data_IF_881739398238
#
_entry.id   IF_881739398238
#
_cell.length_a   1.000
_cell.length_b   1.000
_cell.length_c   1.000
_cell.angle_alpha   90.00
_cell.angle_beta   90.00
_cell.angle_gamma   90.00
#
_symmetry.space_group_name_H-M   'P 1'
#
loop_
_entity.id
_entity.type
_entity.pdbx_description
1 polymer ?
#
# COMPACT_ATOMS: atom_id res chain seq x y z
N UNK A 1 12.37 4.43 9.06
CA UNK A 1 12.19 4.11 7.33
C UNK A 1 11.30 3.31 7.42
N UNK A 2 10.23 3.48 6.63
CA UNK A 2 8.85 3.08 5.92
C UNK A 2 8.88 2.63 4.39
N UNK A 3 8.53 1.27 3.69
CA UNK A 3 8.70 1.72 2.57
C UNK A 3 7.12 1.10 2.38
N UNK A 4 6.77 1.31 1.00
CA UNK A 4 5.28 1.04 0.70
C UNK A 4 5.23 0.36 -0.30
N UNK A 5 4.35 0.38 -1.07
CA UNK A 5 4.22 0.01 -2.22
C UNK A 5 2.27 0.07 -2.91
N UNK A 6 1.87 1.08 -3.96
CA UNK A 6 0.99 1.58 -4.54
C UNK A 6 0.68 0.45 -5.99
N UNK A 7 0.20 -0.61 -5.16
CA UNK A 7 -0.12 -1.67 -6.35
C UNK A 7 -1.61 -1.92 -7.48
N UNK A 8 -1.28 -1.31 -8.34
CA UNK A 8 -2.44 -0.70 -9.44
C UNK A 8 -2.48 -2.06 -10.38
N UNK A 9 -3.83 -2.08 -10.81
CA UNK A 9 -4.27 -2.98 -11.89
C UNK A 9 -4.60 -1.79 -12.83
N UNK A 10 -3.91 -1.48 -14.07
CA UNK A 10 -4.31 -0.90 -14.85
C UNK A 10 -5.21 -0.84 -15.85
N UNK A 11 -5.55 -1.93 -15.99
CA UNK A 11 -7.06 -3.18 -17.10
C UNK A 11 -8.39 -2.56 -16.14
N UNK A 12 -8.19 -2.68 -14.70
CA UNK A 12 -9.78 -2.59 -13.98
C UNK A 12 -9.58 -1.05 -13.80
N UNK A 13 -8.64 -0.44 -13.53
CA UNK A 13 -8.33 1.24 -12.31
C UNK A 13 -8.48 1.04 -11.41
N UNK A 14 -7.63 0.14 -10.77
CA UNK A 14 -8.00 -0.09 -9.29
C UNK A 14 -6.57 -0.29 -8.41
N UNK A 15 -7.07 0.13 -7.05
CA UNK A 15 -5.64 0.22 -6.50
C UNK A 15 -5.72 -0.64 -5.73
N UNK A 16 -4.79 -1.38 -5.08
CA UNK A 16 -5.29 -2.62 -3.88
C UNK A 16 -4.57 -1.24 -2.15
N UNK A 17 -5.54 -1.41 -1.50
CA UNK A 17 -5.20 -0.82 0.04
C UNK A 17 -5.57 -1.60 1.24
N UNK A 18 -4.69 -1.67 2.40
CA UNK A 18 -5.01 -2.04 3.29
C UNK A 18 -6.31 -1.29 3.86
N UNK A 19 -7.54 -1.87 4.15
CA UNK A 19 -8.86 -1.33 5.02
C UNK A 19 -8.54 -1.95 6.48
N UNK A 20 -8.39 -0.94 6.88
CA UNK A 20 -8.27 -1.12 8.76
C UNK A 20 -9.63 -0.82 9.72
N UNK A 21 -9.78 -1.40 10.29
CA UNK A 21 -10.30 -0.78 11.98
C UNK A 21 -9.78 -1.00 12.82
N UNK A 22 -9.87 -0.19 13.26
CA UNK A 22 -8.95 -0.09 14.73
C UNK A 22 -9.83 0.95 15.70
N UNK A 23 -9.88 0.56 16.80
CA UNK A 23 -10.59 1.12 18.16
C UNK A 23 -11.48 1.79 17.79
N UNK A 24 -12.70 1.46 16.99
CA UNK A 24 -13.71 2.47 16.38
C UNK A 24 -13.25 2.80 15.50
N UNK A 25 -11.99 3.31 14.67
CA UNK A 25 -11.97 4.36 13.89
C UNK A 25 -11.83 3.01 12.45
N UNK A 26 -12.16 3.86 11.33
CA UNK A 26 -12.12 3.59 9.98
C UNK A 26 -11.06 4.03 8.86
N UNK A 27 -9.80 3.40 8.50
CA UNK A 27 -9.12 4.12 7.55
C UNK A 27 -8.55 2.90 6.41
N UNK A 28 -7.51 3.55 5.58
CA UNK A 28 -7.30 2.90 4.33
C UNK A 28 -5.40 2.96 4.72
N UNK A 29 -4.66 2.41 4.16
CA UNK A 29 -3.37 2.24 4.18
C UNK A 29 -2.63 1.54 2.87
N UNK A 30 -1.27 2.63 2.43
CA UNK A 30 -0.55 1.76 1.48
C UNK A 30 0.02 0.46 1.87
N UNK A 31 -0.14 -1.16 1.38
CA UNK A 31 0.37 -1.99 1.94
C UNK A 31 2.02 -1.37 1.97
N UNK A 32 2.52 -2.16 3.02
CA UNK A 32 4.10 -1.42 3.18
C UNK A 32 4.29 -1.74 4.75
N UNK A 33 5.53 -1.50 5.03
CA UNK A 33 6.66 -1.65 6.45
C UNK A 33 7.40 -0.85 6.72
N UNK A 34 7.82 -1.11 8.39
CA UNK A 34 9.47 -0.74 8.85
C UNK A 34 10.22 -1.43 8.09
N UNK A 35 11.74 -0.14 7.84
CA UNK A 35 12.66 -1.24 7.82
C UNK A 35 13.61 -2.29 8.72
N UNK A 36 13.56 -3.31 8.27
CA UNK A 36 14.84 -3.77 9.09
C UNK A 36 16.35 -3.46 9.63
N UNK A 37 16.88 -3.75 10.02
CA UNK A 37 18.32 -3.33 10.01
C UNK A 37 19.05 -3.61 8.46
N UNK A 38 19.84 -2.89 8.16
CA UNK A 38 20.59 -3.10 6.70
C UNK A 38 19.39 -3.05 5.38
N UNK A 39 18.31 -2.95 5.78
CA UNK A 39 17.65 -3.14 4.70
C UNK A 39 17.56 -1.81 3.79
N UNK A 40 17.62 -2.17 2.53
CA UNK A 40 16.86 -1.05 1.10
C UNK A 40 15.53 -0.61 1.37
N UNK A 41 15.30 0.82 0.96
CA UNK A 41 13.88 0.33 0.75
C UNK A 41 13.22 -0.66 -0.06
N UNK A 42 13.97 -0.91 -1.18
CA UNK A 42 13.43 -1.97 -1.95
C UNK A 42 13.25 -3.35 -1.50
N UNK A 43 14.19 -3.75 -1.10
CA UNK A 43 14.30 -4.81 -0.02
C UNK A 43 12.89 -5.32 1.05
N UNK A 44 13.03 -3.99 1.76
CA UNK A 44 12.32 -3.77 2.67
C UNK A 44 10.29 -3.93 1.49
N UNK A 45 10.04 -3.13 1.56
CA UNK A 45 8.82 -3.13 0.50
C UNK A 45 8.49 -4.52 -0.32
N UNK A 46 9.90 -5.43 -0.83
CA UNK A 46 9.62 -7.16 -1.26
C UNK A 46 9.22 -8.01 0.35
N UNK A 47 9.60 -7.36 0.90
CA UNK A 47 9.62 -8.37 2.46
C UNK A 47 7.98 -7.70 3.04
N UNK A 48 7.69 -7.05 2.72
CA UNK A 48 6.31 -6.55 3.57
C UNK A 48 5.43 -6.94 2.58
N UNK A 49 5.50 -6.93 1.54
CA UNK A 49 4.52 -7.22 0.02
C UNK A 49 4.37 -8.63 0.71
N UNK A 50 5.43 -9.61 0.50
CA UNK A 50 5.50 -11.00 0.88
C UNK A 50 4.61 -11.35 2.17
N UNK A 51 5.38 -10.69 3.05
CA UNK A 51 4.37 -10.74 4.28
C UNK A 51 2.74 -10.68 4.45
N UNK A 52 2.38 -9.26 4.13
CA UNK A 52 1.14 -8.81 4.10
C UNK A 52 0.58 -9.53 3.18
N UNK A 53 1.10 -9.73 2.11
CA UNK A 53 -0.16 -10.35 0.58
C UNK A 53 0.18 -11.67 0.00
N UNK A 54 1.29 -12.25 0.29
CA UNK A 54 2.14 -13.11 0.00
C UNK A 54 2.27 -13.19 -1.71
N UNK A 55 2.67 -12.12 -2.15
CA UNK A 55 3.01 -11.99 -3.66
C UNK A 55 4.26 -11.45 -3.69
N UNK A 56 5.36 -12.20 -4.26
CA UNK A 56 6.94 -11.77 -4.60
C UNK A 56 6.53 -10.97 -5.53
N UNK A 57 7.48 -9.69 -5.59
CA UNK A 57 7.35 -8.90 -6.70
C UNK A 57 9.28 -8.45 -6.76
N UNK A 58 9.70 -8.82 -7.99
CA UNK A 58 11.25 -8.04 -8.64
C UNK A 58 11.43 -6.93 -8.30
N UNK A 59 12.87 -6.53 -8.35
CA UNK A 59 13.25 -5.70 -8.20
C UNK A 59 12.70 -4.36 -9.32
N UNK A 60 12.55 -4.84 -10.45
CA UNK A 60 12.41 -4.32 -11.74
C UNK A 60 10.91 -3.92 -11.83
N UNK A 61 9.91 -4.69 -11.13
CA UNK A 61 8.51 -4.46 -11.01
C UNK A 61 8.37 -3.18 -10.15
N UNK A 62 9.22 -2.54 -9.12
CA UNK A 62 9.52 -1.66 -8.33
C UNK A 62 9.48 -0.26 -8.99
N UNK A 63 8.93 0.36 -9.33
CA UNK A 63 9.24 1.77 -9.76
C UNK A 63 9.27 3.19 -8.74
N UNK A 64 10.27 3.75 -8.85
CA UNK A 64 10.13 4.90 -7.95
C UNK A 64 8.88 5.83 -7.99
N UNK A 65 8.25 6.57 -6.85
CA UNK A 65 6.85 7.02 -6.87
C UNK A 65 7.44 8.78 -6.41
N UNK A 66 6.97 8.20 -4.70
CA UNK A 66 7.22 9.16 -4.05
C UNK A 66 7.88 9.09 -2.73
N UNK A 67 8.48 9.83 -2.31
CA UNK A 67 9.19 10.03 -0.42
C UNK A 67 7.97 11.31 0.51
N UNK A 68 7.76 10.69 1.41
CA UNK A 68 7.07 11.34 2.02
C UNK A 68 7.44 11.34 3.54
N UNK A 69 7.80 12.64 4.50
CA UNK A 69 8.08 12.56 5.77
C UNK A 69 6.51 12.46 6.78
N UNK A 70 6.64 11.75 7.57
CA UNK A 70 5.78 11.57 8.69
C UNK A 70 6.03 11.88 9.77
N UNK A 71 6.17 12.67 10.26
CA UNK A 71 7.20 12.95 11.97
C UNK A 71 8.56 13.34 10.99
N UNK A 72 9.43 12.94 11.89
CA UNK A 72 10.82 12.23 11.72
C UNK A 72 10.93 11.35 10.86
N UNK A 73 9.87 9.98 10.71
CA UNK A 73 10.01 9.27 10.08
C UNK A 73 10.18 9.09 8.44
N UNK A 74 11.31 8.57 7.16
CA UNK A 74 10.74 9.31 6.31
C UNK A 74 10.50 7.72 5.83
N UNK A 75 9.08 7.75 4.38
CA UNK A 75 8.51 6.88 4.02
C UNK A 75 8.90 7.53 2.61
N UNK A 76 9.31 5.90 2.25
CA UNK A 76 9.45 5.93 0.58
C UNK A 76 8.52 4.43 0.00
N UNK A 77 7.86 5.12 -1.24
CA UNK A 77 7.22 4.59 -1.92
C UNK A 77 7.51 4.09 -3.28
N UNK A 78 7.18 2.99 -3.80
CA UNK A 78 6.90 2.55 -5.19
C UNK A 78 5.74 2.28 -5.83
N UNK A 79 5.86 2.15 -6.74
CA UNK A 79 4.83 1.54 -7.89
C UNK A 79 4.73 0.64 -8.53
N UNK A 80 4.16 -0.44 -8.38
CA UNK A 80 3.72 -1.88 -10.02
C UNK A 80 2.78 -1.91 -9.54
N UNK A 81 2.83 -2.55 -11.31
CA UNK A 81 1.31 -2.68 -12.28
C UNK A 81 1.01 -4.13 -11.89
N UNK A 82 0.14 -4.66 -11.33
CA UNK A 82 -0.79 -6.14 -11.05
C UNK A 82 -1.77 -6.50 -12.51
N UNK A 83 -1.30 -7.66 -12.89
CA UNK A 83 -2.56 -7.58 -14.03
C UNK A 83 -3.65 -8.56 -13.72
N UNK A 84 -4.01 -8.53 -12.15
CA UNK A 84 -5.00 -9.75 -11.55
C UNK A 84 -5.68 -8.76 -10.56
N UNK A 85 -6.86 -8.86 -10.17
CA UNK A 85 -7.57 -8.23 -9.33
C UNK A 85 -8.30 -9.65 -8.10
N UNK A 86 -7.68 -10.46 -8.30
CA UNK A 86 -8.12 -11.46 -6.74
C UNK A 86 -7.33 -11.09 -5.34
N UNK A 87 -8.05 -11.29 -4.51
CA UNK A 87 -7.82 -10.41 -3.66
C UNK A 87 -7.01 -11.02 -3.07
N UNK A 88 -5.67 -11.10 -2.34
CA UNK A 88 -5.07 -11.56 -1.86
C UNK A 88 -5.38 -11.60 -0.03
N UNK A 89 -4.61 -12.68 0.52
CA UNK A 89 -5.08 -13.05 1.69
C UNK A 89 -3.83 -12.76 2.60
N UNK A 90 -4.48 -12.20 3.70
CA UNK A 90 -3.27 -11.37 4.47
C UNK A 90 -2.85 -12.96 4.80
N UNK A 91 -1.24 -12.92 5.56
CA UNK A 91 -0.62 -14.00 6.20
C UNK A 91 -0.16 -14.08 7.28
N UNK A 92 0.51 -14.98 8.21
CA UNK A 92 1.29 -14.58 9.38
C UNK A 92 0.76 -13.88 10.31
N UNK A 93 1.81 -12.85 10.54
CA UNK A 93 1.11 -11.78 12.04
C UNK A 93 0.25 -11.41 11.91
N UNK A 94 -0.22 -11.19 10.76
CA UNK A 94 -1.31 -10.17 10.56
C UNK A 94 -2.68 -10.72 10.65
N UNK A 95 -2.32 -12.14 9.84
CA UNK A 95 -4.15 -12.68 10.19
C UNK A 95 -4.37 -13.24 11.51
N UNK A 96 -2.95 -13.26 12.41
CA UNK A 96 -3.45 -13.94 13.48
C UNK A 96 -3.68 -12.11 14.38
N UNK A 97 -3.62 -11.54 13.82
CA UNK A 97 -4.06 -10.08 14.48
C UNK A 97 -5.29 -9.57 14.21
N UNK A 98 -5.86 -10.30 13.34
CA UNK A 98 -7.52 -10.36 12.65
C UNK A 98 -8.18 -10.25 14.09
N UNK A 99 -9.31 -9.69 14.57
CA UNK A 99 -10.39 -9.55 15.49
C UNK A 99 -11.23 -8.47 15.52
N UNK A 100 -12.46 -8.51 16.01
CA UNK A 100 -12.88 -7.49 15.83
C UNK A 100 -12.89 -5.80 16.24
N UNK A 101 -11.82 -6.01 16.94
CA UNK A 101 -11.27 -4.27 17.41
C UNK A 101 -10.12 -3.85 16.26
N UNK A 102 -9.61 -4.96 15.33
CA UNK A 102 -8.30 -4.80 14.87
C UNK A 102 -8.42 -5.62 13.54
N UNK A 103 -9.26 -4.77 12.73
CA UNK A 103 -9.35 -5.76 11.36
C UNK A 103 -8.49 -5.34 10.50
N UNK A 104 -7.94 -6.29 9.58
CA UNK A 104 -6.86 -5.39 8.33
C UNK A 104 -7.38 -6.10 7.24
N UNK A 105 -7.92 -5.63 5.96
CA UNK A 105 -8.43 -6.07 5.01
C UNK A 105 -7.85 -5.77 3.73
N UNK A 106 -7.34 -6.46 2.54
CA UNK A 106 -6.85 -5.85 1.71
C UNK A 106 -7.86 -5.64 0.91
N UNK A 107 -8.06 -4.69 -0.01
CA UNK A 107 -9.42 -4.57 -0.84
C UNK A 107 -8.65 -3.73 -1.94
N UNK A 108 -9.48 -4.08 -2.87
CA UNK A 108 -9.03 -3.51 -4.42
C UNK A 108 -10.31 -2.55 -4.58
N UNK A 109 -9.85 -1.16 -4.58
CA UNK A 109 -11.00 -0.19 -4.61
C UNK A 109 -10.09 0.83 -6.55
N UNK A 110 -11.80 1.20 -7.03
CA UNK A 110 -11.90 2.01 -7.89
C UNK A 110 -10.85 3.37 -7.27
N UNK A 111 -9.44 3.18 -8.53
CA UNK A 111 -9.11 4.80 -8.19
C UNK A 111 -9.84 5.94 -7.87
N UNK A 112 -11.26 5.93 -8.77
CA UNK A 112 -11.95 7.53 -8.59
C UNK A 112 -12.34 7.50 -7.01
N UNK A 113 -12.40 6.41 -6.27
CA UNK A 113 -13.33 6.29 -4.71
C UNK A 113 -11.85 7.05 -4.10
N UNK A 114 -10.81 7.03 -4.18
CA UNK A 114 -9.81 7.21 -3.05
C UNK A 114 -9.83 8.96 -3.14
N UNK A 115 -10.45 9.76 -3.92
CA UNK A 115 -10.66 11.18 -3.33
C UNK A 115 -11.57 11.41 -1.68
N UNK A 116 -12.63 10.18 -1.33
CA UNK A 116 -13.55 10.00 -0.79
C UNK A 116 -12.67 9.45 0.54
N UNK A 117 -12.07 8.44 0.94
CA UNK A 117 -11.26 7.73 1.66
C UNK A 117 -10.42 8.17 2.97
N UNK A 118 -10.18 7.75 4.06
CA UNK A 118 -9.89 8.38 5.28
C UNK A 118 -8.11 7.69 4.70
N UNK A 119 -7.41 8.26 4.22
CA UNK A 119 -6.28 7.48 3.89
C UNK A 119 -4.89 8.23 4.45
N UNK A 120 -4.63 7.13 5.63
CA UNK A 120 -3.35 7.59 6.62
C UNK A 120 -1.74 7.10 6.11
N UNK A 121 -0.83 8.04 5.97
CA UNK A 121 -1.39 9.61 6.97
C UNK A 121 -1.96 10.37 6.31
N UNK A 122 -2.09 11.25 7.01
CA UNK A 122 -3.04 12.61 6.45
C UNK A 122 -1.41 12.90 5.65
N UNK A 123 -2.16 13.64 4.66
CA UNK A 123 -1.26 14.44 3.54
C UNK A 123 -0.68 13.46 2.20
N UNK A 124 -0.62 12.24 2.69
CA UNK A 124 -0.56 11.20 1.23
C UNK A 124 -1.41 10.81 0.64
N UNK A 125 -2.82 11.43 0.69
CA UNK A 125 -3.27 10.70 -0.67
C UNK A 125 -2.92 11.69 -1.94
N UNK A 126 -2.36 13.38 -1.50
CA UNK A 126 -2.23 13.73 -2.64
C UNK A 126 -1.23 13.65 -3.39
N UNK A 127 0.53 13.42 -3.08
CA UNK A 127 1.17 12.40 -3.45
C UNK A 127 0.46 10.87 -4.21
N UNK A 128 -0.31 10.22 -3.54
CA UNK A 128 -0.90 9.31 -4.79
C UNK A 128 -1.30 9.08 -5.54
N UNK A 129 -2.45 10.48 -5.65
CA UNK A 129 -3.66 10.74 -6.47
C UNK A 129 -2.43 11.45 -8.14
N UNK A 130 -1.63 12.04 -7.40
CA UNK A 130 -0.69 12.86 -8.43
C UNK A 130 0.22 11.71 -9.29
N UNK A 131 0.81 10.43 -8.36
CA UNK A 131 1.47 9.57 -8.65
C UNK A 131 0.43 8.57 -9.85
N UNK A 132 -0.79 7.84 -9.56
CA UNK A 132 -1.78 7.90 -10.61
C UNK A 132 -2.14 8.51 -11.64
N UNK A 133 -1.90 9.66 -11.29
CA UNK A 133 -2.36 10.63 -12.72
C UNK A 133 -1.10 10.42 -13.76
N UNK A 134 -0.12 10.59 -13.39
CA UNK A 134 1.30 10.74 -14.14
C UNK A 134 1.46 8.91 -14.43
N UNK A 135 0.55 7.78 -14.33
CA UNK A 135 0.83 6.87 -14.64
C UNK A 135 -0.61 6.18 -15.43
N UNK A 136 -0.84 7.43 -15.85
CA UNK A 136 -2.12 7.24 -16.88
C UNK A 136 -3.55 6.62 -16.57
N UNK A 137 -3.50 6.51 -15.18
CA UNK A 137 -4.70 5.96 -14.24
C UNK A 137 -5.90 7.36 -13.78
N UNK A 138 -5.57 8.36 -13.28
CA UNK A 138 -6.18 9.36 -13.09
C UNK A 138 -6.08 10.35 -14.43
N UNK A 139 -7.69 10.81 -14.35
CA UNK A 139 -7.73 11.97 -15.30
C UNK A 139 -7.67 13.45 -14.40
#
# INVERSE_FOLDING_TARGET
>A
MRAGVILYNPQSKQILLIHRWKNGEEYFVIPGGGAESGETAVQTAQREIQEELGWSLSEEQLQPAFTFRNGQRLEIYFHAAISHTSAPMIQGEEALRRHAQNIYQPDWLDIEAICGLNLRPAGLKNLLLDCLTQEGLKN
#
